data_IF_256858432470
#
_entry.id   IF_256858432470
#
_cell.length_a   1.000
_cell.length_b   1.000
_cell.length_c   1.000
_cell.angle_alpha   90.00
_cell.angle_beta   90.00
_cell.angle_gamma   90.00
#
_symmetry.space_group_name_H-M   'P 1'
#
loop_
_entity.id
_entity.type
_entity.pdbx_description
1 polymer ?
#
# COMPACT_ATOMS: atom_id res chain seq x y z
N UNK A 1 21.70 -0.75 -4.62
CA UNK A 1 20.26 -0.29 -4.72
C UNK A 1 19.18 -1.23 -3.63
N UNK A 2 18.28 0.06 -2.91
CA UNK A 2 17.38 -0.15 -2.19
C UNK A 2 16.28 -1.01 -2.59
N UNK A 3 16.00 -2.08 -1.32
CA UNK A 3 14.67 -2.77 -2.04
C UNK A 3 13.96 -2.77 -0.86
N UNK A 4 12.84 -2.37 -1.65
CA UNK A 4 11.61 -1.47 -1.13
C UNK A 4 10.56 -2.88 0.28
N UNK A 5 10.08 -2.19 1.04
CA UNK A 5 8.78 -3.23 1.87
C UNK A 5 7.88 -3.40 0.82
N UNK A 6 7.13 -4.33 1.71
CA UNK A 6 5.75 -5.08 1.11
C UNK A 6 4.99 -4.63 1.39
N UNK A 7 3.72 -4.15 0.80
CA UNK A 7 2.72 -3.54 1.28
C UNK A 7 1.45 -4.58 0.73
N UNK A 8 0.66 -3.90 1.28
CA UNK A 8 -0.92 -5.01 0.98
C UNK A 8 -1.80 -4.49 1.16
N UNK A 9 -2.69 -3.96 0.64
CA UNK A 9 -4.36 -3.27 1.27
C UNK A 9 -4.65 -4.79 0.58
N UNK A 10 -6.34 -4.70 1.04
CA UNK A 10 -7.60 -5.24 1.23
C UNK A 10 -8.74 -4.65 1.81
N UNK A 11 -9.86 -4.43 0.52
CA UNK A 11 -11.29 -4.34 1.23
C UNK A 11 -11.80 -5.19 0.73
N UNK A 12 -12.97 -5.34 2.11
CA UNK A 12 -13.54 -6.50 1.96
C UNK A 12 -15.21 -5.94 2.68
N UNK A 13 -16.36 -6.79 2.60
CA UNK A 13 -17.63 -6.86 2.88
C UNK A 13 -17.34 -8.39 3.96
N UNK A 14 -17.40 -8.26 4.85
CA UNK A 14 -17.14 -8.67 6.15
C UNK A 14 -18.18 -8.98 7.48
N UNK A 15 -18.97 -10.00 7.76
CA UNK A 15 -19.88 -9.80 8.90
C UNK A 15 -21.32 -9.04 8.63
N UNK A 16 -21.25 -8.42 7.28
CA UNK A 16 -22.28 -6.92 7.38
C UNK A 16 -21.52 -5.83 7.71
N UNK A 17 -20.51 -5.90 7.50
CA UNK A 17 -19.21 -4.61 7.16
C UNK A 17 -18.65 -4.16 6.68
N UNK A 18 -18.16 -3.11 5.90
CA UNK A 18 -17.54 -2.81 5.14
C UNK A 18 -16.06 -2.40 5.96
N UNK A 19 -14.79 -2.91 5.32
CA UNK A 19 -13.38 -3.30 6.12
C UNK A 19 -12.19 -2.60 4.53
N UNK A 20 -11.61 -1.60 5.03
CA UNK A 20 -10.50 -1.75 4.58
C UNK A 20 -8.93 -1.72 5.35
N UNK A 21 -8.22 -2.59 4.84
CA UNK A 21 -7.24 -2.89 5.80
C UNK A 21 -6.42 -2.56 4.93
N UNK A 22 -5.13 -2.03 5.74
CA UNK A 22 -3.18 -1.97 4.77
C UNK A 22 -2.20 -2.79 5.83
N UNK A 23 -1.59 -3.40 5.17
CA UNK A 23 -0.23 -4.21 5.97
C UNK A 23 1.13 -4.01 5.16
N UNK A 24 1.57 -3.79 5.67
CA UNK A 24 3.24 -3.72 5.03
C UNK A 24 4.33 -4.25 6.35
N UNK A 25 5.53 -5.23 5.95
CA UNK A 25 6.79 -5.47 6.63
C UNK A 25 7.64 -4.49 7.06
N UNK A 26 8.64 -4.78 7.65
CA UNK A 26 9.97 -3.57 7.98
C UNK A 26 11.09 -3.77 7.62
N UNK A 27 11.22 -4.60 6.64
CA UNK A 27 12.29 -4.93 6.20
C UNK A 27 13.06 -3.66 5.09
N UNK A 28 14.19 -3.16 5.32
CA UNK A 28 14.81 -1.88 4.84
C UNK A 28 16.11 -2.73 4.69
N UNK A 29 16.45 -3.32 3.24
CA UNK A 29 17.99 -3.71 2.68
C UNK A 29 18.53 -2.97 1.66
N UNK A 30 19.69 -2.92 1.55
CA UNK A 30 20.30 -1.95 1.15
C UNK A 30 21.20 -2.76 0.34
N UNK A 31 21.20 -3.30 -0.65
CA UNK A 31 21.77 -4.54 -2.19
C UNK A 31 20.57 -5.67 -1.17
N UNK A 32 22.23 -6.61 -1.04
CA UNK A 32 21.86 -7.59 0.09
C UNK A 32 22.11 -7.68 1.65
N UNK A 33 22.14 -6.43 2.20
CA UNK A 33 22.34 -6.12 3.80
C UNK A 33 21.07 -5.46 3.93
N UNK A 34 20.88 -6.57 5.44
CA UNK A 34 19.38 -6.07 6.15
C UNK A 34 20.06 -4.88 6.99
N UNK A 35 19.41 -3.16 6.60
CA UNK A 35 19.38 -1.71 7.26
C UNK A 35 18.87 -1.67 8.71
N UNK A 36 17.36 -2.46 8.28
CA UNK A 36 16.54 -2.02 9.55
C UNK A 36 15.09 -2.85 9.47
N UNK A 37 14.78 -3.44 10.62
CA UNK A 37 13.53 -4.37 10.43
C UNK A 37 12.07 -4.24 10.78
N UNK A 38 12.26 -2.78 11.50
CA UNK A 38 11.04 -2.35 11.61
C UNK A 38 10.65 -0.65 11.17
N UNK A 39 10.68 -0.72 10.29
CA UNK A 39 10.52 0.34 9.41
C UNK A 39 8.82 0.51 8.89
N UNK A 40 8.08 1.73 9.00
CA UNK A 40 6.71 1.32 8.90
C UNK A 40 6.60 2.55 7.58
N UNK A 41 6.14 2.29 7.11
CA UNK A 41 5.75 3.16 5.55
C UNK A 41 3.98 2.69 5.35
N UNK A 42 3.22 2.53 6.30
CA UNK A 42 1.88 2.76 5.59
C UNK A 42 1.23 3.95 6.79
N UNK A 43 0.30 4.60 6.46
CA UNK A 43 -0.13 5.64 7.39
C UNK A 43 -1.25 5.92 6.95
N UNK A 44 -1.85 6.26 8.13
CA UNK A 44 -3.61 6.94 8.28
C UNK A 44 -3.65 8.03 7.48
N UNK A 45 -4.56 9.00 6.13
CA UNK A 45 -4.52 10.09 5.87
C UNK A 45 -5.95 10.84 5.98
N UNK A 46 -6.28 11.70 5.86
CA UNK A 46 -7.44 12.78 5.76
C UNK A 46 -8.46 11.80 6.65
N UNK A 47 -7.93 12.38 8.00
CA UNK A 47 -8.85 12.59 9.57
C UNK A 47 -9.20 10.73 9.85
N UNK A 48 -8.09 9.92 9.54
CA UNK A 48 -8.34 8.66 9.65
C UNK A 48 -9.10 7.62 8.76
N UNK A 49 -9.61 8.72 7.23
CA UNK A 49 -10.72 7.94 6.74
C UNK A 49 -9.71 7.59 5.23
N UNK A 50 -9.01 7.29 4.85
CA UNK A 50 -7.79 6.72 4.21
C UNK A 50 -6.46 5.86 4.32
N UNK A 51 -6.83 5.30 4.16
CA UNK A 51 -5.34 4.57 4.41
C UNK A 51 -3.97 4.40 3.21
N UNK A 52 -3.10 4.47 3.28
CA UNK A 52 -1.91 5.00 2.05
C UNK A 52 -1.21 3.93 2.43
N UNK A 53 -0.07 3.69 1.55
CA UNK A 53 1.05 2.61 1.52
C UNK A 53 2.33 3.31 0.54
N UNK A 54 3.40 3.33 1.12
CA UNK A 54 4.39 3.49 -0.31
C UNK A 54 5.51 2.42 -0.14
N UNK A 55 5.80 1.84 -1.49
CA UNK A 55 7.31 0.76 -1.65
C UNK A 55 8.20 1.45 -2.43
N UNK A 56 8.88 2.81 -1.36
CA UNK A 56 10.37 3.32 -1.81
C UNK A 56 11.20 4.41 -0.41
N UNK A 57 12.20 5.38 -0.65
CA UNK A 57 12.34 5.88 0.05
C UNK A 57 11.35 6.42 1.26
N UNK A 58 11.62 6.72 2.54
CA UNK A 58 11.11 6.99 3.37
C UNK A 58 11.04 8.63 2.88
N UNK A 59 11.97 9.32 2.66
CA UNK A 59 12.27 10.83 2.50
C UNK A 59 11.23 10.80 0.98
N UNK A 60 11.05 10.29 -0.10
CA UNK A 60 9.68 10.25 -1.16
C UNK A 60 8.62 10.39 -0.03
N UNK A 61 8.46 9.32 0.35
CA UNK A 61 7.08 8.45 1.30
C UNK A 61 6.40 10.22 1.55
N UNK A 62 7.24 10.43 2.96
CA UNK A 62 7.10 12.35 3.21
C UNK A 62 6.17 12.72 2.65
N UNK A 63 6.81 13.10 1.20
CA UNK A 63 6.45 14.38 0.86
C UNK A 63 5.45 14.14 -0.84
N UNK A 64 5.15 12.65 -0.52
CA UNK A 64 3.78 12.41 -1.66
C UNK A 64 2.81 12.18 -0.65
N UNK A 65 3.13 11.82 0.44
CA UNK A 65 1.88 11.83 1.48
C UNK A 65 1.49 13.28 1.98
N UNK A 66 2.41 14.02 2.17
CA UNK A 66 2.21 15.63 2.24
C UNK A 66 1.28 16.02 0.60
N UNK A 67 1.95 15.90 -0.12
CA UNK A 67 1.15 16.23 -1.94
C UNK A 67 -0.35 16.06 -1.52
N UNK A 68 -0.53 14.41 -1.12
CA UNK A 68 -1.52 13.62 -1.34
C UNK A 68 -2.88 13.98 -0.39
N UNK A 69 -1.99 14.10 1.18
CA UNK A 69 -3.14 15.03 2.00
C UNK A 69 -3.42 16.39 1.75
N UNK A 70 -2.97 17.29 1.28
CA UNK A 70 -3.46 18.72 0.58
C UNK A 70 -4.45 18.84 -0.55
N UNK A 71 -3.99 17.60 -1.40
CA UNK A 71 -5.22 17.13 -2.53
C UNK A 71 -6.38 16.48 -1.95
N UNK A 72 -6.37 16.00 -0.85
CA UNK A 72 -7.93 15.11 -0.29
C UNK A 72 -8.23 16.29 0.94
N UNK A 73 -7.66 17.19 1.21
CA UNK A 73 -8.18 18.57 1.85
C UNK A 73 -9.29 19.34 1.03
N UNK A 74 -8.49 19.46 -0.13
CA UNK A 74 -9.07 20.49 -1.26
C UNK A 74 -10.33 19.40 -1.78
N UNK A 75 -10.19 17.94 -1.94
CA UNK A 75 -11.41 17.60 -2.75
C UNK A 75 -12.68 16.83 -1.44
N UNK A 76 -12.51 17.69 -0.15
CA UNK A 76 -12.77 17.06 0.88
C UNK A 76 -12.97 15.46 0.73
N UNK A 77 -12.11 14.74 0.63
CA UNK A 77 -12.03 13.39 0.71
C UNK A 77 -11.93 12.80 -0.35
N UNK A 78 -12.63 12.87 -1.47
CA UNK A 78 -13.22 12.12 -2.76
C UNK A 78 -12.05 11.84 -3.07
N UNK A 79 -11.78 10.36 -2.71
CA UNK A 79 -10.76 9.67 -2.81
C UNK A 79 -10.23 9.39 -4.29
N UNK A 80 -11.23 8.92 -5.43
CA UNK A 80 -11.19 8.81 -6.65
C UNK A 80 -10.82 10.14 -7.54
N UNK A 81 -11.29 11.47 -7.28
CA UNK A 81 -10.69 12.93 -7.57
C UNK A 81 -9.48 12.75 -7.16
N UNK A 82 -9.20 12.24 -6.13
CA UNK A 82 -7.80 12.89 -5.42
C UNK A 82 -6.76 12.04 -6.23
N UNK A 83 -7.24 11.23 -6.18
CA UNK A 83 -5.66 10.12 -6.93
C UNK A 83 -5.56 10.68 -8.22
N UNK A 84 -6.67 10.98 -9.20
CA UNK A 84 -6.44 11.83 -10.44
C UNK A 84 -5.80 12.69 -10.85
N UNK A 85 -6.18 13.85 -9.52
CA UNK A 85 -5.52 14.74 -9.62
C UNK A 85 -3.99 14.86 -8.90
N UNK A 86 -3.36 13.88 -8.07
CA UNK A 86 -2.56 13.50 -7.31
C UNK A 86 -1.61 13.06 -8.86
N UNK A 87 -1.90 12.01 -9.25
CA UNK A 87 -0.96 11.02 -10.29
C UNK A 87 -0.62 12.41 -11.50
N UNK A 88 -1.58 13.57 -11.96
CA UNK A 88 -1.16 14.50 -12.39
C UNK A 88 -0.11 15.51 -12.32
N UNK A 89 0.05 15.51 -10.68
CA UNK A 89 0.59 16.52 -9.73
C UNK A 89 2.13 15.55 -9.69
N UNK A 90 2.05 14.36 -9.81
CA UNK A 90 3.28 13.71 -8.81
C UNK A 90 3.75 13.62 -10.61
N UNK A 91 3.48 13.41 -11.68
CA UNK A 91 3.99 13.00 -13.03
C UNK A 91 4.58 14.38 -13.55
N UNK A 92 4.31 15.56 -12.85
CA UNK A 92 4.54 17.23 -13.33
C UNK A 92 6.37 16.68 -12.47
N UNK A 93 5.84 16.74 -11.23
CA UNK A 93 7.40 17.18 -10.39
C UNK A 93 8.60 16.53 -10.93
N UNK A 94 9.47 16.95 -11.03
CA UNK A 94 10.97 16.93 -12.07
C UNK A 94 11.63 15.69 -11.23
N UNK A 95 11.45 15.74 -10.39
CA UNK A 95 12.10 14.84 -9.02
C UNK A 95 11.39 13.66 -9.08
N UNK A 96 9.87 13.53 -8.78
CA UNK A 96 9.12 12.58 -8.25
C UNK A 96 8.74 11.55 -9.31
N UNK A 97 8.15 12.31 -10.53
CA UNK A 97 8.40 11.47 -11.50
C UNK A 97 9.17 10.66 -11.99
N UNK A 98 10.54 10.09 -11.39
CA UNK A 98 11.45 9.30 -11.65
C UNK A 98 11.80 8.01 -10.40
N UNK A 99 11.04 7.94 -9.78
CA UNK A 99 10.29 7.10 -8.58
C UNK A 99 9.85 6.09 -9.17
N UNK A 100 10.63 4.65 -9.52
CA UNK A 100 10.28 3.10 -9.34
C UNK A 100 9.27 2.94 -8.43
N UNK A 101 9.09 3.80 -7.41
CA UNK A 101 8.34 3.37 -6.33
C UNK A 101 6.54 3.58 -6.97
N UNK A 102 5.83 2.45 -6.27
CA UNK A 102 4.66 2.69 -6.47
C UNK A 102 3.98 3.42 -5.24
N UNK A 103 2.81 3.45 -4.94
CA UNK A 103 1.32 4.15 -3.61
C UNK A 103 0.21 3.40 -3.42
N UNK A 104 0.30 2.63 -2.87
CA UNK A 104 -1.62 2.12 -2.89
C UNK A 104 -2.27 3.01 -1.79
N UNK A 105 -3.40 3.45 -2.10
CA UNK A 105 -4.59 4.42 -1.20
C UNK A 105 -5.54 3.11 -1.47
N UNK A 106 -6.17 3.73 -0.25
CA UNK A 106 -7.40 2.56 -0.38
C UNK A 106 -8.54 3.45 0.98
N UNK A 107 -9.97 3.23 0.66
CA UNK A 107 -10.82 3.52 1.58
C UNK A 107 -11.94 2.11 1.69
N UNK A 108 -12.86 2.04 2.58
CA UNK A 108 -13.99 0.81 2.48
C UNK A 108 -14.50 0.79 0.97
N UNK A 109 -14.87 2.18 0.13
CA UNK A 109 -15.56 1.79 -0.85
C UNK A 109 -14.50 1.13 -2.44
N UNK A 110 -12.99 2.09 -2.14
CA UNK A 110 -12.15 2.09 -3.30
C UNK A 110 -10.43 1.37 -2.82
N UNK A 111 -9.94 0.92 -3.97
CA UNK A 111 -8.45 0.73 -3.80
C UNK A 111 -7.91 1.48 -4.99
N UNK A 112 -6.73 1.87 -4.60
CA UNK A 112 -6.22 2.42 -6.06
C UNK A 112 -4.61 2.22 -5.83
N UNK A 113 -3.49 1.97 -6.73
CA UNK A 113 -2.41 1.67 -7.05
C UNK A 113 -1.76 3.17 -7.76
N UNK A 114 -0.86 3.88 -7.97
CA UNK A 114 -0.05 4.93 -8.11
C UNK A 114 1.18 4.79 -8.61
N UNK A 115 1.64 5.47 -9.25
CA UNK A 115 3.14 5.56 -9.66
C UNK A 115 3.61 6.58 -10.40
N UNK A 116 4.67 7.12 -10.14
CA UNK A 116 5.35 8.96 -10.57
C UNK A 116 5.42 9.01 -12.14
N UNK A 117 5.17 7.68 -13.04
CA UNK A 117 4.49 7.82 -14.81
C UNK A 117 3.43 8.40 -14.51
N UNK A 118 1.87 8.55 -13.63
CA UNK A 118 1.13 9.34 -13.48
C UNK A 118 -0.66 7.78 -13.70
N UNK A 119 0.32 7.11 -13.58
CA UNK A 119 -0.51 6.00 -13.82
C UNK A 119 -1.69 5.76 -12.82
N UNK A 120 -2.94 5.63 -12.78
CA UNK A 120 -4.00 4.98 -11.58
C UNK A 120 -4.45 4.02 -12.15
N UNK A 121 -4.42 2.84 -11.24
CA UNK A 121 -4.70 1.66 -11.61
C UNK A 121 -5.69 1.49 -10.56
N UNK A 122 -7.08 0.69 -10.99
CA UNK A 122 -7.81 -0.26 -9.65
C UNK A 122 -7.43 -1.75 -10.08
N UNK A 123 -7.46 -2.42 -9.07
CA UNK A 123 -6.86 -3.77 -9.22
C UNK A 123 -8.59 -4.70 -9.59
N UNK A 124 -8.46 -5.64 -10.75
CA UNK A 124 -8.94 -5.95 -11.28
C UNK A 124 -10.31 -6.73 -10.70
N UNK A 125 -9.76 -6.93 -9.14
CA UNK A 125 -10.44 -7.89 -8.46
C UNK A 125 -11.62 -6.73 -7.78
N UNK A 126 -10.61 -5.37 -8.11
CA UNK A 126 -11.74 -4.31 -7.12
C UNK A 126 -11.75 -4.51 -5.52
N UNK A 127 -10.55 -5.43 -4.78
CA UNK A 127 -10.41 -5.33 -3.43
C UNK A 127 -9.33 -5.76 -3.09
N UNK A 128 -7.86 -5.97 -3.71
CA UNK A 128 -6.58 -6.25 -3.29
C UNK A 128 -5.36 -5.90 -4.26
N UNK A 129 -5.06 -5.45 -3.47
CA UNK A 129 -3.43 -4.48 -4.49
C UNK A 129 -2.42 -4.95 -3.74
N UNK A 130 -1.21 -5.46 -3.65
CA UNK A 130 0.52 -4.94 -3.49
C UNK A 130 1.26 -4.23 -4.19
N UNK A 131 2.52 -3.73 -3.42
CA UNK A 131 3.33 -3.37 -4.25
C UNK A 131 4.67 -3.61 -3.22
N UNK A 132 6.08 -3.53 -3.59
CA UNK A 132 7.34 -3.58 -2.97
C UNK A 132 7.68 -5.16 -3.46
N UNK A 133 8.96 -5.28 -2.73
CA UNK A 133 9.60 -6.69 -3.48
C UNK A 133 8.97 -7.96 -3.05
N UNK A 134 8.05 -7.75 -2.04
CA UNK A 134 7.36 -9.43 -2.17
C UNK A 134 5.81 -9.04 -2.44
N UNK A 135 5.66 -8.02 -2.98
CA UNK A 135 4.48 -7.72 -3.65
C UNK A 135 3.51 -8.93 -3.92
N UNK A 136 3.88 -9.66 -5.09
CA UNK A 136 3.52 -10.66 -5.92
C UNK A 136 3.46 -11.56 -4.76
N UNK A 137 4.12 -11.84 -3.92
CA UNK A 137 3.59 -13.29 -3.27
C UNK A 137 2.21 -13.28 -2.40
N UNK A 138 2.68 -11.92 -1.70
CA UNK A 138 1.42 -11.48 -1.03
C UNK A 138 0.04 -11.38 -1.50
N UNK A 139 0.16 -10.39 -2.84
CA UNK A 139 -0.95 -10.40 -3.78
C UNK A 139 -1.53 -12.53 -3.83
N UNK A 140 -0.62 -13.13 -4.63
CA UNK A 140 -1.15 -14.55 -4.70
C UNK A 140 -1.72 -14.98 -3.69
N UNK A 141 -1.09 -15.13 -2.33
CA UNK A 141 -1.74 -15.91 -0.85
C UNK A 141 -3.01 -14.93 -0.56
N UNK A 142 -2.88 -13.54 -0.78
CA UNK A 142 -4.25 -13.07 -0.13
C UNK A 142 -5.28 -13.42 -1.00
N UNK A 143 -5.11 -13.64 -2.81
CA UNK A 143 -6.54 -13.66 -3.42
C UNK A 143 -7.06 -15.22 -3.17
N UNK A 144 -5.59 -16.08 -2.91
CA UNK A 144 -6.39 -17.81 -2.47
C UNK A 144 -6.90 -17.39 -1.36
N UNK A 145 -6.47 -16.78 0.02
CA UNK A 145 -7.52 -16.86 1.11
C UNK A 145 -8.61 -15.91 0.98
N UNK A 146 -8.96 -14.94 0.30
CA UNK A 146 -9.94 -14.58 -0.01
C UNK A 146 -11.04 -15.43 -1.09
N UNK A 147 -10.57 -15.93 -1.72
CA UNK A 147 -11.52 -16.81 -2.59
C UNK A 147 -11.70 -18.53 -1.57
N UNK A 148 -10.97 -18.84 -0.82
CA UNK A 148 -11.08 -19.89 -0.06
C UNK A 148 -11.67 -20.33 0.99
N UNK A 149 -11.03 -18.65 1.66
CA UNK A 149 -10.85 -19.29 3.12
C UNK A 149 -11.90 -17.98 4.13
N UNK A 150 -12.31 -18.66 4.94
CA UNK A 150 -13.47 -17.68 5.94
C UNK A 150 -12.48 -16.94 7.01
N UNK A 151 -11.78 -15.95 6.97
CA UNK A 151 -10.74 -15.26 8.02
C UNK A 151 -11.31 -13.48 7.78
N UNK A 152 -10.77 -13.28 9.01
CA UNK A 152 -11.22 -11.68 9.44
C UNK A 152 -10.19 -10.86 8.40
N UNK A 153 -10.74 -10.17 8.26
CA UNK A 153 -9.87 -9.23 6.92
C UNK A 153 -8.40 -9.08 7.54
N UNK A 154 -7.96 -8.77 8.67
CA UNK A 154 -7.33 -8.09 9.50
C UNK A 154 -5.90 -9.59 9.17
N UNK A 155 -6.72 -10.41 9.62
CA UNK A 155 -5.78 -12.15 9.72
C UNK A 155 -5.18 -12.38 8.32
N UNK A 156 -6.75 -12.16 7.03
CA UNK A 156 -5.98 -12.32 5.74
C UNK A 156 -5.01 -11.81 5.40
N UNK A 157 -4.68 -10.05 5.31
CA UNK A 157 -3.60 -9.46 5.67
C UNK A 157 -2.25 -9.80 5.82
N UNK A 158 -2.68 -9.86 7.54
CA UNK A 158 -1.31 -10.44 8.08
C UNK A 158 -0.67 -11.66 7.59
N UNK A 159 -1.69 -12.66 7.52
CA UNK A 159 -0.94 -14.28 6.52
C UNK A 159 -0.47 -14.20 5.85
N UNK A 160 -1.18 -13.51 4.42
CA UNK A 160 -0.99 -13.12 3.30
C UNK A 160 0.77 -12.61 3.40
N UNK A 161 1.14 -11.59 3.92
CA UNK A 161 2.23 -11.34 4.43
C UNK A 161 3.83 -11.67 5.11
N UNK A 162 3.17 -12.45 5.83
CA UNK A 162 3.91 -13.28 6.65
C UNK A 162 4.25 -14.51 5.57
N UNK A 163 3.21 -14.92 5.03
CA UNK A 163 3.72 -15.90 3.55
C UNK A 163 4.92 -15.21 2.29
N UNK A 164 4.68 -14.11 2.40
CA UNK A 164 5.38 -13.15 1.52
C UNK A 164 6.83 -13.00 2.09
N UNK A 165 7.30 -13.07 3.35
CA UNK A 165 8.24 -13.21 4.20
C UNK A 165 9.07 -14.37 4.26
N UNK A 166 8.30 -15.41 4.17
CA UNK A 166 8.86 -16.66 4.42
C UNK A 166 9.47 -17.14 2.65
N UNK A 167 8.73 -16.16 1.60
CA UNK A 167 9.19 -16.71 0.43
C UNK A 167 10.28 -15.65 -0.06
N UNK A 168 10.44 -14.19 -0.44
CA UNK A 168 10.58 -12.74 -0.26
C UNK A 168 12.15 -12.52 1.04
N UNK A 169 12.83 -12.92 0.10
CA UNK A 169 14.45 -12.45 1.09
C UNK A 169 14.66 -10.48 1.20
N UNK A 170 13.70 -9.72 0.77
CA UNK A 170 13.59 -8.62 1.01
C UNK A 170 12.29 -8.46 1.87
N UNK A 171 11.37 -9.22 2.80
CA UNK A 171 10.37 -8.81 3.24
C UNK A 171 10.21 -10.08 4.60
N UNK A 172 10.46 -8.93 5.61
CA UNK A 172 10.30 -9.94 7.03
C UNK A 172 8.85 -9.75 7.66
N UNK A 173 8.78 -10.59 9.04
CA UNK A 173 8.08 -11.08 9.23
C UNK A 173 7.37 -10.06 10.88
N UNK A 174 8.36 -8.94 10.39
CA UNK A 174 7.66 -8.10 11.21
C UNK A 174 6.66 -6.79 10.50
N UNK A 175 5.11 -7.65 10.93
CA UNK A 175 4.32 -6.92 10.08
C UNK A 175 3.25 -5.24 10.73
N UNK A 176 3.34 -4.46 10.14
CA UNK A 176 2.41 -3.30 10.61
C UNK A 176 0.94 -3.57 10.06
N UNK A 177 -0.10 -3.49 10.61
CA UNK A 177 -0.96 -3.31 10.11
C UNK A 177 -2.23 -1.99 10.29
N UNK A 178 -2.70 -1.15 9.55
CA UNK A 178 -4.16 -0.33 10.02
C UNK A 178 -5.33 -0.72 9.19
N UNK A 179 -6.61 -0.14 9.81
CA UNK A 179 -7.74 -0.82 9.56
C UNK A 179 -8.72 0.37 9.48
N UNK A 180 -9.90 0.34 8.92
CA UNK A 180 -10.66 1.45 8.84
C UNK A 180 -12.31 0.59 9.38
#
# INVERSE_FOLDING_TARGET
>A
MFHATTILGYKTHFEGKDYAIIGGDGQVSFNNCVLKGNATKIRTLHHNQILSGFAGSTADAFSLFDMFERILEGKKGDLFKSVVDFSKEWRKDKFLRRLEAMMIVLNKQSIFILSGTGDVVEPEDGKIAAIGSGGNYALSAARALDQFAKLEPKTLVEESLKIAGNLCIYTNQNIKILEL
#
